data_IF_353941830058
#
_entry.id   IF_353941830058
#
_cell.length_a   1.000
_cell.length_b   1.000
_cell.length_c   1.000
_cell.angle_alpha   90.00
_cell.angle_beta   90.00
_cell.angle_gamma   90.00
#
_symmetry.space_group_name_H-M   'P 1'
#
loop_
_entity.id
_entity.type
_entity.pdbx_description
1 polymer ?
#
# COMPACT_ATOMS: atom_id res chain seq x y z
N UNK A 1 -7.33 6.08 -17.78
CA UNK A 1 -8.53 4.77 -17.64
C UNK A 1 -9.06 5.82 -18.45
N UNK A 2 -10.06 5.27 -20.19
CA UNK A 2 -10.46 5.79 -20.33
C UNK A 2 -11.97 4.47 -20.64
N UNK A 3 -13.03 4.65 -19.65
CA UNK A 3 -14.15 3.40 -19.78
C UNK A 3 -15.57 3.81 -20.05
N UNK A 4 -16.32 2.54 -21.29
CA UNK A 4 -17.79 3.02 -21.21
C UNK A 4 -18.09 1.39 -20.10
N UNK A 5 -18.85 1.13 -20.07
CA UNK A 5 -19.74 0.34 -18.53
C UNK A 5 -21.17 0.65 -18.87
N UNK A 6 -21.73 -0.54 -19.49
CA UNK A 6 -22.95 -0.29 -19.39
C UNK A 6 -23.92 -1.77 -18.80
N UNK A 7 -25.05 -1.21 -18.36
CA UNK A 7 -25.90 -2.73 -17.95
C UNK A 7 -26.59 -2.08 -18.40
N UNK A 8 -27.45 -3.89 -19.53
CA UNK A 8 -28.87 -3.74 -19.65
C UNK A 8 -29.36 -5.29 -19.25
N UNK A 9 -30.19 -5.82 -19.24
CA UNK A 9 -30.92 -7.23 -19.21
C UNK A 9 -30.19 -8.02 -18.77
N UNK A 10 -29.87 -7.37 -17.92
CA UNK A 10 -28.58 -9.01 -16.76
C UNK A 10 -27.37 -8.78 -17.15
N UNK A 11 -26.99 -8.18 -18.33
CA UNK A 11 -25.52 -8.09 -19.44
C UNK A 11 -24.45 -6.91 -18.64
N UNK A 12 -23.62 -6.90 -18.38
CA UNK A 12 -22.79 -5.71 -18.61
C UNK A 12 -21.95 -6.06 -19.79
N UNK A 13 -21.84 -4.35 -20.81
CA UNK A 13 -20.93 -4.70 -21.39
C UNK A 13 -19.56 -3.46 -21.34
N UNK A 14 -18.41 -3.87 -21.53
CA UNK A 14 -17.41 -3.21 -21.16
C UNK A 14 -16.24 -2.93 -22.31
N UNK A 15 -15.89 -1.54 -22.56
CA UNK A 15 -14.58 -1.02 -23.35
C UNK A 15 -14.24 -0.15 -23.00
N UNK A 16 -12.84 -0.79 -22.25
CA UNK A 16 -12.38 0.52 -21.69
C UNK A 16 -10.57 -0.13 -22.52
N UNK A 17 -9.62 1.20 -21.83
CA UNK A 17 -8.44 0.95 -22.48
C UNK A 17 -7.32 1.87 -21.13
N UNK A 18 -6.61 1.35 -21.14
CA UNK A 18 -4.92 1.68 -20.44
C UNK A 18 -3.88 1.28 -21.35
N UNK A 19 -2.89 2.48 -20.96
CA UNK A 19 -1.74 2.66 -21.41
C UNK A 19 -0.80 1.66 -20.20
N UNK A 20 0.05 0.58 -20.42
CA UNK A 20 0.63 -0.35 -19.90
C UNK A 20 2.07 0.29 -20.22
N UNK A 21 3.22 -0.45 -18.89
CA UNK A 21 4.38 -0.72 -19.30
C UNK A 21 4.63 -2.11 -19.04
N UNK A 22 5.66 -2.61 -20.01
CA UNK A 22 5.32 -4.25 -20.52
C UNK A 22 6.66 -4.63 -19.49
N UNK A 23 7.58 -3.49 -18.86
CA UNK A 23 8.44 -4.17 -18.06
C UNK A 23 7.82 -4.08 -16.17
N UNK A 24 7.84 -4.62 -16.07
CA UNK A 24 7.65 -5.01 -14.39
C UNK A 24 9.14 -4.82 -13.61
N UNK A 25 9.97 -4.24 -14.30
CA UNK A 25 11.28 -4.12 -13.64
C UNK A 25 11.32 -2.51 -13.13
N UNK A 26 11.27 -2.72 -11.83
CA UNK A 26 11.37 -1.03 -11.23
C UNK A 26 12.62 -0.13 -11.16
N UNK A 27 13.19 -0.51 -12.66
CA UNK A 27 14.54 0.51 -13.04
C UNK A 27 14.43 2.53 -12.59
N UNK A 28 14.97 2.89 -12.08
CA UNK A 28 15.00 4.03 -11.77
C UNK A 28 15.23 4.49 -13.07
N UNK A 29 14.15 5.82 -13.10
CA UNK A 29 14.44 5.94 -15.17
C UNK A 29 13.79 5.04 -16.10
N UNK A 30 13.16 4.60 -16.19
CA UNK A 30 12.61 3.57 -16.63
C UNK A 30 12.34 3.92 -18.66
N UNK A 31 11.92 4.77 -18.67
CA UNK A 31 11.78 5.72 -20.05
C UNK A 31 12.62 6.11 -20.82
N UNK A 32 14.05 5.78 -20.18
CA UNK A 32 15.35 6.44 -20.66
C UNK A 32 16.09 5.12 -20.85
N UNK A 33 16.50 4.38 -19.89
CA UNK A 33 16.68 3.04 -19.73
C UNK A 33 16.27 1.92 -20.44
N UNK A 34 14.87 1.39 -20.76
CA UNK A 34 14.54 0.37 -21.23
C UNK A 34 14.70 0.14 -22.62
N UNK A 35 14.21 1.30 -23.17
CA UNK A 35 14.21 1.46 -25.08
C UNK A 35 16.23 1.24 -25.27
N UNK A 36 17.14 2.25 -24.73
CA UNK A 36 18.36 2.04 -24.80
C UNK A 36 19.32 0.47 -24.36
N UNK A 37 18.75 0.19 -23.71
CA UNK A 37 19.50 -1.73 -23.07
C UNK A 37 18.78 -2.95 -23.55
N UNK A 38 17.60 -2.71 -23.69
CA UNK A 38 16.44 -4.03 -23.76
C UNK A 38 15.79 -3.76 -25.22
N UNK A 39 16.36 -2.85 -25.89
CA UNK A 39 15.00 -2.65 -27.40
C UNK A 39 13.63 -2.86 -26.76
N UNK A 40 13.12 -2.83 -25.74
CA UNK A 40 11.16 -2.86 -25.65
C UNK A 40 11.19 -1.80 -25.45
N UNK A 41 10.20 -1.83 -26.38
CA UNK A 41 9.38 -0.62 -26.76
C UNK A 41 8.13 -0.63 -25.51
N UNK A 42 8.86 -0.11 -24.32
CA UNK A 42 8.15 -0.68 -23.36
C UNK A 42 6.56 -0.46 -22.85
N UNK A 43 6.13 0.65 -23.47
CA UNK A 43 4.99 1.43 -23.85
C UNK A 43 3.82 1.00 -25.09
N UNK A 44 2.98 -0.56 -24.39
CA UNK A 44 1.14 -0.73 -25.03
C UNK A 44 0.31 -0.12 -24.33
N UNK A 45 -0.50 -0.15 -25.33
CA UNK A 45 -1.86 0.00 -25.00
C UNK A 45 -2.99 -1.21 -24.95
N UNK A 46 -3.45 -1.70 -23.93
CA UNK A 46 -4.40 -2.45 -23.76
C UNK A 46 -5.45 -1.98 -23.93
N UNK A 47 -6.63 -2.93 -24.41
CA UNK A 47 -7.83 -2.45 -24.89
C UNK A 47 -8.72 -3.76 -24.87
N UNK A 48 -9.46 -3.57 -23.60
CA UNK A 48 -10.36 -4.37 -23.13
C UNK A 48 -11.64 -4.42 -23.90
N UNK A 49 -12.57 -5.31 -24.72
CA UNK A 49 -14.01 -5.33 -24.90
C UNK A 49 -14.51 -6.81 -24.56
N UNK A 50 -15.24 -6.47 -23.82
CA UNK A 50 -15.32 -7.62 -22.62
C UNK A 50 -17.18 -7.32 -22.38
N UNK A 51 -18.15 -8.69 -22.07
CA UNK A 51 -19.06 -8.61 -21.82
C UNK A 51 -19.00 -9.86 -20.15
N UNK A 52 -20.31 -9.01 -19.18
CA UNK A 52 -20.79 -10.13 -18.48
C UNK A 52 -21.92 -10.82 -18.73
N UNK A 53 -22.13 -12.01 -18.45
CA UNK A 53 -23.31 -12.48 -18.80
C UNK A 53 -23.70 -13.33 -17.67
N UNK A 54 -25.13 -13.10 -17.29
CA UNK A 54 -25.55 -14.22 -16.00
C UNK A 54 -25.65 -15.60 -16.60
N UNK A 55 -24.97 -16.24 -15.85
CA UNK A 55 -24.54 -17.53 -15.78
C UNK A 55 -25.48 -19.05 -14.47
N UNK A 56 -26.22 -19.47 -15.39
CA UNK A 56 -26.92 -20.51 -14.08
C UNK A 56 -27.64 -19.88 -13.45
N UNK A 57 -28.52 -18.70 -13.42
CA UNK A 57 -29.04 -17.18 -12.65
C UNK A 57 -28.41 -17.24 -11.36
N UNK A 58 -27.00 -17.29 -11.72
CA UNK A 58 -26.19 -16.27 -11.23
C UNK A 58 -25.77 -15.11 -12.13
N UNK A 59 -26.06 -13.63 -11.37
CA UNK A 59 -25.63 -12.81 -12.13
C UNK A 59 -24.21 -12.17 -12.13
N UNK A 60 -23.86 -12.21 -13.60
CA UNK A 60 -22.51 -11.83 -13.89
C UNK A 60 -21.34 -12.06 -12.99
N UNK A 61 -21.51 -13.46 -13.79
CA UNK A 61 -20.77 -15.09 -12.76
C UNK A 61 -19.44 -14.64 -13.58
N UNK A 62 -19.39 -14.34 -14.70
CA UNK A 62 -18.12 -14.16 -15.52
C UNK A 62 -18.02 -12.62 -16.34
N UNK A 63 -16.76 -12.39 -16.32
CA UNK A 63 -16.52 -11.05 -17.22
C UNK A 63 -15.53 -11.59 -18.72
N UNK A 64 -16.12 -11.91 -20.06
CA UNK A 64 -15.10 -12.41 -20.85
C UNK A 64 -15.48 -11.70 -21.79
N UNK A 65 -14.20 -11.78 -22.50
CA UNK A 65 -14.21 -11.02 -24.07
C UNK A 65 -12.54 -11.05 -24.64
N UNK A 66 -12.10 -10.08 -25.24
CA UNK A 66 -10.51 -9.71 -26.08
C UNK A 66 -10.15 -8.78 -24.95
N UNK A 67 -8.73 -8.66 -25.08
CA UNK A 67 -8.13 -7.49 -24.88
C UNK A 67 -7.04 -7.64 -26.31
N UNK A 68 -7.01 -6.49 -26.13
CA UNK A 68 -6.53 -6.36 -27.32
C UNK A 68 -4.73 -5.41 -27.46
N UNK A 69 -3.77 -5.77 -27.88
CA UNK A 69 -2.60 -4.64 -27.50
C UNK A 69 -2.03 -3.89 -28.98
N UNK A 70 -2.38 -2.90 -28.58
CA UNK A 70 -1.65 -2.07 -29.51
C UNK A 70 -0.41 -1.29 -29.00
N UNK A 71 0.90 -2.07 -29.97
CA UNK A 71 2.25 -1.63 -29.54
C UNK A 71 2.69 -0.04 -29.94
N UNK A 72 1.83 0.17 -31.48
CA UNK A 72 2.61 1.55 -31.87
C UNK A 72 1.61 2.47 -31.58
N UNK A 73 2.51 3.85 -31.05
CA UNK A 73 1.80 4.91 -30.26
C UNK A 73 1.12 5.89 -31.29
N UNK A 74 1.98 5.77 -33.01
CA UNK A 74 1.41 6.20 -33.47
C UNK A 74 0.08 6.16 -34.27
N UNK A 75 0.35 4.66 -34.36
CA UNK A 75 -1.24 3.92 -35.24
C UNK A 75 -2.41 4.09 -33.42
N UNK A 76 -2.10 4.13 -32.48
CA UNK A 76 -2.70 4.40 -31.48
C UNK A 76 -3.50 6.07 -31.55
N UNK A 77 -2.37 7.11 -31.68
CA UNK A 77 -3.64 8.15 -31.85
C UNK A 77 -3.95 8.39 -33.00
N UNK A 78 -3.73 7.52 -33.86
CA UNK A 78 -4.69 8.15 -35.17
C UNK A 78 -5.65 6.99 -35.68
N UNK A 79 -5.43 6.48 -34.95
CA UNK A 79 -6.47 4.99 -35.66
C UNK A 79 -7.40 4.33 -34.10
N UNK A 80 -6.72 3.56 -33.27
CA UNK A 80 -7.21 3.01 -32.58
C UNK A 80 -7.88 3.62 -31.33
N UNK A 81 -7.44 4.56 -31.31
CA UNK A 81 -8.42 5.69 -29.96
C UNK A 81 -9.53 6.51 -30.82
N UNK A 82 -9.09 6.40 -31.63
CA UNK A 82 -11.01 6.85 -32.66
C UNK A 82 -11.67 6.15 -32.59
N UNK A 83 -11.57 5.27 -33.28
CA UNK A 83 -12.70 3.59 -33.22
C UNK A 83 -13.03 3.46 -31.84
N UNK A 84 -12.15 3.42 -30.27
CA UNK A 84 -12.84 3.45 -29.66
C UNK A 84 -13.60 4.21 -28.82
N UNK A 85 -13.00 6.03 -29.12
CA UNK A 85 -13.88 6.89 -28.61
C UNK A 85 -14.95 7.10 -29.51
N UNK A 86 -15.35 6.87 -30.35
CA UNK A 86 -16.72 6.69 -31.11
C UNK A 86 -17.50 5.69 -30.75
N UNK A 87 -16.88 4.21 -30.54
CA UNK A 87 -17.48 3.14 -29.68
C UNK A 87 -18.53 3.50 -28.73
N UNK A 88 -17.38 3.60 -27.56
CA UNK A 88 -17.49 4.51 -26.35
C UNK A 88 -18.66 5.72 -26.20
N UNK A 89 -18.63 6.42 -27.26
CA UNK A 89 -19.25 7.67 -27.32
C UNK A 89 -21.11 7.28 -27.76
N UNK A 90 -20.67 6.18 -28.82
CA UNK A 90 -22.05 5.38 -28.88
C UNK A 90 -22.92 4.63 -27.91
N UNK A 91 -22.05 3.65 -27.14
CA UNK A 91 -22.71 2.78 -26.31
C UNK A 91 -23.13 3.78 -25.04
N UNK A 92 -22.37 5.27 -24.50
CA UNK A 92 -23.03 6.07 -23.25
C UNK A 92 -24.43 7.17 -23.94
N UNK A 93 -24.84 6.56 -25.19
CA UNK A 93 -25.41 6.99 -26.18
C UNK A 93 -26.73 6.47 -25.72
N UNK A 94 -27.00 5.39 -25.48
CA UNK A 94 -28.58 4.58 -25.75
C UNK A 94 -29.33 5.15 -25.10
N UNK A 95 -30.13 5.23 -24.47
CA UNK A 95 -30.92 4.97 -23.70
C UNK A 95 -31.34 3.53 -23.56
N UNK A 96 -31.05 2.91 -22.23
CA UNK A 96 -30.68 1.86 -22.10
C UNK A 96 -32.45 1.20 -21.61
N UNK A 97 -33.15 1.08 -22.89
CA UNK A 97 -34.55 0.79 -22.44
C UNK A 97 -34.25 -0.83 -22.46
N UNK A 98 -34.88 -1.69 -20.98
CA UNK A 98 -34.09 -3.36 -21.44
C UNK A 98 -34.59 -4.41 -22.63
N UNK A 99 -35.57 -3.37 -22.86
CA UNK A 99 -36.36 -4.07 -24.01
C UNK A 99 -36.21 -4.14 -25.44
N UNK A 100 -34.79 -2.88 -25.39
CA UNK A 100 -34.24 -2.65 -26.35
C UNK A 100 -33.18 -3.41 -26.80
N UNK A 101 -32.73 -4.32 -25.82
CA UNK A 101 -31.43 -5.14 -25.81
C UNK A 101 -31.36 -5.97 -26.96
N UNK A 102 -30.99 -5.45 -28.70
CA UNK A 102 -31.22 -5.55 -29.33
C UNK A 102 -29.30 -6.45 -29.75
N UNK A 103 -29.70 -6.88 -30.84
CA UNK A 103 -28.17 -7.13 -31.55
C UNK A 103 -27.25 -6.78 -31.95
N UNK A 104 -27.93 -5.07 -32.11
CA UNK A 104 -27.00 -3.93 -31.96
C UNK A 104 -26.24 -3.77 -31.23
N UNK A 105 -26.09 -4.13 -30.05
CA UNK A 105 -25.04 -3.40 -28.93
C UNK A 105 -23.96 -4.58 -29.18
N UNK A 106 -24.34 -6.02 -29.02
CA UNK A 106 -23.62 -7.22 -29.57
C UNK A 106 -22.80 -6.77 -30.87
N UNK A 107 -23.70 -6.43 -31.92
CA UNK A 107 -23.06 -6.38 -33.45
C UNK A 107 -22.12 -5.23 -32.93
N UNK A 108 -22.31 -3.74 -32.46
CA UNK A 108 -20.95 -2.76 -31.92
C UNK A 108 -20.13 -3.45 -31.28
N UNK A 109 -20.58 -4.03 -30.32
CA UNK A 109 -18.96 -4.56 -29.81
C UNK A 109 -18.16 -5.89 -30.31
N UNK A 110 -18.73 -6.64 -31.69
CA UNK A 110 -18.17 -7.45 -32.45
C UNK A 110 -17.09 -6.69 -33.67
N UNK A 111 -17.91 -5.34 -34.19
CA UNK A 111 -17.67 -4.49 -35.16
C UNK A 111 -16.05 -3.66 -34.82
N UNK A 112 -16.70 -3.58 -33.53
CA UNK A 112 -14.99 -2.90 -32.66
C UNK A 112 -14.44 -3.91 -32.38
N UNK A 113 -14.51 -4.84 -32.36
CA UNK A 113 -13.40 -5.86 -31.96
C UNK A 113 -12.92 -6.24 -33.59
N UNK A 114 -13.41 -6.22 -34.05
CA UNK A 114 -12.92 -6.41 -35.73
C UNK A 114 -12.05 -5.39 -36.21
N UNK A 115 -12.20 -4.26 -36.26
CA UNK A 115 -11.52 -3.16 -36.29
C UNK A 115 -10.54 -2.73 -35.68
N UNK A 116 -10.65 -2.79 -34.22
CA UNK A 116 -9.52 -2.55 -33.51
C UNK A 116 -8.68 -3.93 -33.68
N UNK A 117 -9.01 -5.15 -34.17
CA UNK A 117 -8.00 -6.05 -34.21
C UNK A 117 -6.97 -6.04 -35.31
N UNK A 118 -7.27 -5.17 -36.68
CA UNK A 118 -6.73 -4.54 -37.49
C UNK A 118 -5.64 -3.64 -36.99
N UNK A 119 -5.55 -2.86 -36.16
CA UNK A 119 -4.98 -2.24 -35.65
C UNK A 119 -3.82 -2.53 -34.82
N UNK A 120 -4.44 -3.84 -34.03
CA UNK A 120 -3.39 -4.19 -33.13
C UNK A 120 -2.31 -5.24 -33.63
N UNK A 121 -1.17 -5.27 -32.40
CA UNK A 121 -0.64 -6.35 -32.81
C UNK A 121 -0.83 -8.27 -32.41
N UNK A 122 -1.29 -7.96 -31.23
CA UNK A 122 -1.87 -9.40 -30.81
C UNK A 122 -3.43 -9.13 -29.91
N UNK A 123 -4.22 -9.97 -29.89
CA UNK A 123 -4.96 -10.60 -28.81
C UNK A 123 -5.08 -11.09 -28.61
N UNK A 124 -5.63 -11.24 -27.42
CA UNK A 124 -6.04 -12.46 -26.07
C UNK A 124 -7.26 -12.77 -26.06
N UNK A 125 -7.90 -13.98 -25.36
CA UNK A 125 -9.31 -14.10 -25.06
C UNK A 125 -8.53 -14.35 -23.71
N UNK A 126 -9.81 -13.74 -22.57
CA UNK A 126 -10.34 -14.22 -21.17
C UNK A 126 -11.29 -14.68 -20.93
N UNK A 127 -11.33 -15.03 -19.79
CA UNK A 127 -12.68 -15.08 -19.19
C UNK A 127 -12.37 -15.11 -17.72
N UNK A 128 -13.15 -14.43 -16.87
CA UNK A 128 -12.55 -13.76 -15.24
C UNK A 128 -13.48 -14.34 -14.87
N UNK A 129 -13.71 -15.00 -14.11
CA UNK A 129 -14.74 -15.76 -12.88
C UNK A 129 -15.02 -14.99 -11.68
N UNK A 130 -16.08 -14.82 -11.11
CA UNK A 130 -15.92 -14.24 -9.69
C UNK A 130 -15.20 -14.43 -8.59
N UNK A 131 -14.87 -15.33 -8.31
CA UNK A 131 -13.69 -15.93 -7.65
C UNK A 131 -12.80 -15.49 -8.05
N UNK A 132 -12.44 -14.73 -8.90
CA UNK A 132 -10.68 -14.07 -9.45
C UNK A 132 -10.04 -14.92 -10.26
N UNK A 133 -10.66 -16.04 -10.46
CA UNK A 133 -9.88 -17.65 -11.33
C UNK A 133 -10.02 -16.77 -12.81
N UNK A 134 -8.83 -16.43 -13.82
CA UNK A 134 -8.61 -15.76 -14.59
C UNK A 134 -7.76 -16.96 -15.58
N UNK A 135 -9.15 -17.33 -16.93
CA UNK A 135 -8.70 -17.80 -17.88
C UNK A 135 -7.76 -16.98 -19.09
N UNK A 136 -6.45 -17.04 -19.17
CA UNK A 136 -6.05 -16.60 -20.77
C UNK A 136 -5.78 -17.28 -21.54
N UNK A 137 -5.93 -17.30 -23.26
CA UNK A 137 -5.87 -17.90 -23.66
C UNK A 137 -4.86 -17.07 -24.74
N UNK A 138 -3.85 -16.89 -24.99
CA UNK A 138 -3.16 -16.42 -26.24
C UNK A 138 -2.81 -16.70 -27.49
N UNK A 139 -3.32 -16.52 -28.39
CA UNK A 139 -3.32 -17.10 -30.05
C UNK A 139 -1.83 -16.48 -30.83
N UNK A 140 -1.18 -16.91 -30.42
CA UNK A 140 0.60 -16.68 -30.79
C UNK A 140 0.48 -17.34 -32.48
N UNK A 141 -0.08 -18.36 -33.08
CA UNK A 141 0.03 -18.07 -34.43
C UNK A 141 -0.49 -17.23 -35.18
N UNK A 142 -1.68 -16.42 -35.13
CA UNK A 142 -2.25 -15.24 -35.63
C UNK A 142 -1.31 -14.01 -35.40
N UNK A 143 -0.79 -13.71 -36.03
CA UNK A 143 -0.25 -12.27 -36.26
C UNK A 143 -1.05 -11.80 -37.48
N UNK A 144 -1.70 -10.77 -36.67
CA UNK A 144 -2.66 -10.31 -37.16
C UNK A 144 -2.59 -9.01 -38.28
N UNK A 145 -1.16 -8.52 -37.97
CA UNK A 145 -0.73 -7.08 -38.29
C UNK A 145 0.75 -7.44 -39.16
N UNK A 146 0.94 -6.91 -40.11
CA UNK A 146 2.14 -7.29 -41.04
C UNK A 146 3.51 -6.85 -40.28
N UNK A 147 3.65 -5.57 -39.70
CA UNK A 147 4.73 -5.19 -38.74
C UNK A 147 4.44 -5.35 -37.37
N UNK A 148 3.84 -5.99 -36.90
CA UNK A 148 3.65 -5.99 -35.42
C UNK A 148 4.56 -6.74 -35.44
N UNK A 149 5.14 -6.06 -33.71
CA UNK A 149 6.89 -6.57 -33.15
C UNK A 149 7.00 -8.10 -33.46
N UNK A 150 7.49 -8.58 -33.80
CA UNK A 150 8.35 -9.72 -34.21
C UNK A 150 8.76 -10.47 -32.87
N UNK A 151 7.86 -11.02 -32.37
CA UNK A 151 8.52 -12.40 -31.33
C UNK A 151 9.72 -12.70 -31.86
N UNK A 152 11.22 -12.63 -31.94
CA UNK A 152 11.72 -13.48 -31.81
C UNK A 152 11.98 -15.26 -31.48
N UNK A 153 11.89 -15.42 -32.27
CA UNK A 153 11.29 -17.32 -32.57
C UNK A 153 12.75 -18.17 -31.24
N UNK A 154 13.79 -17.33 -30.21
CA UNK A 154 14.46 -17.68 -29.73
C UNK A 154 14.13 -18.25 -28.45
N UNK A 155 14.76 -18.36 -27.23
CA UNK A 155 14.26 -18.61 -25.62
C UNK A 155 13.43 -16.83 -25.60
N UNK A 156 13.42 -16.42 -26.10
CA UNK A 156 12.68 -14.78 -26.06
C UNK A 156 11.39 -15.05 -26.42
N UNK A 157 11.29 -15.82 -26.95
CA UNK A 157 9.88 -16.49 -27.24
C UNK A 157 8.68 -16.83 -25.97
N UNK A 158 9.51 -17.12 -24.97
CA UNK A 158 9.02 -17.97 -24.12
C UNK A 158 8.82 -16.88 -22.62
N UNK A 159 9.96 -16.26 -22.79
CA UNK A 159 9.86 -14.86 -21.58
C UNK A 159 9.05 -13.74 -22.05
N UNK A 160 8.95 -13.42 -23.31
CA UNK A 160 7.87 -12.44 -24.29
C UNK A 160 6.03 -13.05 -23.60
N UNK A 161 5.92 -14.34 -23.96
CA UNK A 161 4.86 -15.01 -24.15
C UNK A 161 4.65 -14.70 -22.26
N UNK A 162 4.94 -14.88 -21.37
CA UNK A 162 5.19 -14.63 -20.20
C UNK A 162 4.65 -13.04 -19.38
N UNK A 163 5.45 -12.65 -20.30
CA UNK A 163 5.43 -11.43 -20.02
C UNK A 163 4.17 -10.78 -20.64
N UNK A 164 3.43 -10.98 -21.49
CA UNK A 164 2.52 -10.92 -22.23
C UNK A 164 1.38 -11.13 -21.36
N UNK A 165 1.21 -12.36 -20.70
CA UNK A 165 0.41 -13.23 -19.95
C UNK A 165 -0.10 -12.33 -18.74
N UNK A 166 1.43 -11.97 -18.52
CA UNK A 166 1.28 -11.37 -16.79
C UNK A 166 0.56 -9.83 -17.18
N UNK A 167 1.10 -8.98 -18.11
CA UNK A 167 0.32 -7.75 -18.00
C UNK A 167 -1.13 -8.08 -18.91
N UNK A 168 -1.70 -8.99 -18.87
CA UNK A 168 -3.00 -9.48 -19.83
C UNK A 168 -3.78 -9.77 -18.10
N UNK A 169 -3.47 -10.71 -17.37
CA UNK A 169 -3.79 -10.62 -16.43
C UNK A 169 -4.13 -9.17 -15.40
N UNK A 170 -3.15 -8.33 -15.17
CA UNK A 170 -2.77 -7.32 -14.18
C UNK A 170 -3.80 -6.40 -14.76
N UNK A 171 -4.34 -6.08 -16.52
CA UNK A 171 -5.20 -5.40 -16.92
C UNK A 171 -6.59 -5.38 -16.49
N UNK A 172 -7.24 -6.92 -16.57
CA UNK A 172 -8.50 -6.73 -16.04
C UNK A 172 -8.54 -6.31 -14.66
N UNK A 173 -7.40 -7.29 -13.65
CA UNK A 173 -7.68 -6.81 -12.04
C UNK A 173 -7.19 -5.82 -12.23
N UNK A 174 -6.50 -4.65 -12.59
CA UNK A 174 -6.95 -3.44 -12.56
C UNK A 174 -8.13 -2.74 -12.63
N UNK A 175 -8.39 -3.04 -14.13
CA UNK A 175 -9.86 -2.42 -13.87
C UNK A 175 -11.46 -2.95 -13.02
N UNK A 176 -11.20 -4.27 -12.97
CA UNK A 176 -12.19 -4.54 -11.90
C UNK A 176 -11.75 -4.55 -10.35
N UNK A 177 -10.56 -4.19 -9.90
CA UNK A 177 -10.46 -4.01 -8.38
C UNK A 177 -10.30 -2.84 -8.05
N UNK A 178 -10.75 -2.31 -6.95
CA UNK A 178 -10.56 -1.51 -5.80
C UNK A 178 -9.22 -1.64 -4.73
N UNK A 179 -9.13 -0.74 -5.01
CA UNK A 179 -7.87 -0.69 -3.46
C UNK A 179 -8.65 -0.54 -2.52
N UNK A 180 -9.68 -0.89 -1.49
CA UNK A 180 -10.68 -0.38 -1.09
C UNK A 180 -9.39 -0.61 1.07
N UNK A 181 -9.24 -1.88 0.93
CA UNK A 181 -8.22 -2.29 2.49
C UNK A 181 -6.71 -2.35 2.22
N UNK A 182 -6.09 -2.43 1.13
CA UNK A 182 -4.96 -2.46 1.24
C UNK A 182 -3.84 -1.50 0.46
N UNK A 183 -2.46 -1.29 0.60
CA UNK A 183 -2.09 -0.32 -0.41
C UNK A 183 -2.06 -0.86 -2.02
N UNK A 184 -2.02 0.32 -3.06
CA UNK A 184 -1.22 -0.57 -4.30
C UNK A 184 -0.29 -1.30 -4.07
N UNK A 185 1.06 -1.12 -3.24
CA UNK A 185 2.14 -1.56 -3.23
C UNK A 185 1.91 -3.13 -2.70
N UNK A 186 0.86 -3.94 -2.64
CA UNK A 186 0.71 -5.03 -1.96
C UNK A 186 0.20 -5.84 -2.79
N UNK A 187 -0.22 -5.25 -4.25
CA UNK A 187 -1.07 -5.78 -5.24
C UNK A 187 -0.35 -6.59 -6.10
N UNK A 188 1.06 -6.59 -5.71
CA UNK A 188 1.97 -7.54 -6.93
C UNK A 188 2.29 -8.80 -5.84
N UNK A 189 1.66 -9.19 -4.74
CA UNK A 189 2.11 -10.20 -3.68
C UNK A 189 1.80 -11.45 -4.58
N UNK A 190 1.49 -12.19 -5.58
CA UNK A 190 1.42 -13.12 -6.13
C UNK A 190 1.64 -13.26 -7.18
N UNK A 191 2.84 -14.07 -7.11
CA UNK A 191 3.73 -14.48 -8.58
C UNK A 191 2.36 -14.76 -9.93
N UNK A 192 2.69 -14.48 -11.09
CA UNK A 192 2.21 -15.70 -12.13
C UNK A 192 2.88 -16.68 -12.31
N UNK A 193 1.77 -17.85 -11.95
CA UNK A 193 3.06 -19.14 -12.52
C UNK A 193 2.05 -20.23 -13.73
N UNK A 194 3.00 -20.30 -14.65
CA UNK A 194 3.28 -20.91 -15.89
C UNK A 194 3.55 -22.39 -15.48
N UNK A 195 1.77 -23.04 -15.08
CA UNK A 195 1.91 -24.20 -14.76
C UNK A 195 1.20 -25.41 -15.41
N UNK A 196 1.31 -26.64 -15.99
CA UNK A 196 0.59 -27.66 -16.43
C UNK A 196 -0.25 -28.47 -15.16
N UNK A 197 0.25 -28.56 -13.98
CA UNK A 197 -0.18 -28.97 -12.61
C UNK A 197 -1.27 -27.59 -12.10
N UNK A 198 -2.89 -27.87 -12.04
CA UNK A 198 -3.43 -27.50 -11.50
C UNK A 198 -2.86 -26.75 -9.49
N UNK A 199 -2.38 -28.16 -8.93
CA UNK A 199 -2.21 -28.25 -7.82
C UNK A 199 -0.54 -27.52 -7.03
N UNK A 200 0.35 -27.50 -8.32
CA UNK A 200 1.53 -26.73 -7.30
C UNK A 200 1.39 -25.80 -7.68
N UNK A 201 0.77 -24.67 -8.73
CA UNK A 201 1.03 -23.26 -8.35
C UNK A 201 0.06 -22.35 -7.17
N UNK A 202 -0.98 -23.45 -7.08
CA UNK A 202 -2.23 -22.94 -5.86
C UNK A 202 -1.25 -23.04 -4.60
N UNK A 203 -0.45 -24.61 -4.26
CA UNK A 203 0.36 -24.07 -3.57
C UNK A 203 1.53 -23.51 -3.03
N UNK A 204 1.96 -23.00 -4.18
CA UNK A 204 2.79 -21.59 -4.36
C UNK A 204 2.17 -20.47 -3.99
N UNK A 205 1.23 -19.89 -4.23
CA UNK A 205 0.52 -19.08 -4.12
C UNK A 205 -0.25 -19.17 -2.53
N UNK A 206 -0.58 -19.99 -1.82
CA UNK A 206 -0.57 -20.11 -0.78
C UNK A 206 0.44 -19.61 0.54
N UNK A 207 1.88 -20.62 0.09
CA UNK A 207 3.25 -20.20 0.49
C UNK A 207 3.49 -19.02 0.16
N UNK A 208 2.98 -17.98 -1.35
CA UNK A 208 3.37 -16.77 -0.93
C UNK A 208 3.07 -16.01 0.12
N UNK A 209 1.70 -15.92 0.02
CA UNK A 209 0.87 -15.27 1.19
C UNK A 209 1.40 -15.54 2.44
N UNK A 210 1.45 -17.09 3.08
CA UNK A 210 1.92 -16.96 4.11
C UNK A 210 3.11 -16.42 4.71
N UNK A 211 3.93 -16.11 3.60
CA UNK A 211 5.74 -15.90 3.91
C UNK A 211 5.90 -14.29 3.72
N UNK A 212 4.57 -13.98 3.34
CA UNK A 212 3.93 -12.03 3.84
C UNK A 212 3.63 -12.37 4.79
N UNK A 213 2.47 -12.88 5.23
CA UNK A 213 1.94 -12.79 6.40
C UNK A 213 3.17 -12.71 7.86
N UNK A 214 3.85 -13.86 7.58
CA UNK A 214 4.99 -14.09 8.68
C UNK A 214 6.22 -13.08 8.61
N UNK A 215 6.10 -12.20 7.10
CA UNK A 215 7.11 -10.77 7.00
C UNK A 215 6.83 -9.93 8.12
N UNK A 216 5.40 -9.43 7.54
CA UNK A 216 4.88 -8.11 8.30
C UNK A 216 4.48 -8.52 9.49
N UNK A 217 4.18 -10.13 9.97
CA UNK A 217 4.39 -9.95 11.74
C UNK A 217 5.75 -9.74 12.39
N UNK A 218 6.69 -10.43 11.76
CA UNK A 218 7.59 -9.97 12.38
C UNK A 218 8.13 -8.74 12.38
N UNK A 219 7.13 -7.27 11.61
CA UNK A 219 7.00 -6.01 11.36
C UNK A 219 6.02 -5.81 13.13
N UNK A 220 6.67 -5.11 13.97
CA UNK A 220 5.39 -4.54 15.26
C UNK A 220 5.16 -3.18 15.12
N UNK A 221 4.43 -2.97 13.82
CA UNK A 221 4.18 -1.70 13.47
C UNK A 221 2.55 -2.01 13.01
N UNK A 222 1.74 -0.96 13.99
CA UNK A 222 -0.04 -0.96 13.74
C UNK A 222 -0.50 -1.26 12.05
N UNK A 223 0.51 -0.70 11.15
CA UNK A 223 0.07 -0.64 9.38
C UNK A 223 -0.16 -2.41 9.57
N UNK A 224 1.81 -2.77 9.47
CA UNK A 224 2.18 -4.25 9.29
C UNK A 224 1.16 -5.32 10.05
N UNK A 225 0.06 -4.86 11.01
CA UNK A 225 -0.56 -5.89 11.62
C UNK A 225 -1.97 -5.82 10.94
N UNK A 226 -1.98 -4.45 10.27
CA UNK A 226 -3.19 -4.46 9.47
C UNK A 226 -3.51 -5.34 8.09
N UNK A 227 -1.70 -5.32 7.55
CA UNK A 227 -1.63 -5.76 6.48
C UNK A 227 -1.29 -6.80 6.64
N UNK A 228 -0.95 -7.82 7.32
CA UNK A 228 -1.09 -9.31 7.88
C UNK A 228 -2.38 -9.73 7.77
N UNK A 229 -3.39 -9.36 8.44
CA UNK A 229 -4.97 -9.26 8.75
C UNK A 229 -5.29 -9.12 7.28
N UNK A 230 -5.14 -8.38 6.82
CA UNK A 230 -5.45 -8.56 5.09
C UNK A 230 -4.98 -9.73 4.15
N UNK A 231 -3.48 -9.93 4.31
CA UNK A 231 -3.26 -11.05 3.97
C UNK A 231 -3.82 -12.35 4.28
N UNK A 232 -4.15 -12.56 5.27
CA UNK A 232 -4.77 -13.46 6.05
C UNK A 232 -6.16 -13.97 5.31
N UNK A 233 -6.87 -12.71 5.18
CA UNK A 233 -7.92 -12.83 4.68
C UNK A 233 -7.79 -13.08 3.28
N UNK A 234 -7.27 -12.95 2.26
CA UNK A 234 -6.77 -13.31 1.10
C UNK A 234 -6.41 -14.95 0.94
N UNK A 235 -5.10 -15.16 1.58
CA UNK A 235 -4.79 -16.39 2.01
C UNK A 235 -6.76 -17.54 2.39
N UNK A 236 -7.42 -17.43 3.38
CA UNK A 236 -8.56 -17.88 3.61
C UNK A 236 -9.19 -17.75 2.50
N UNK A 237 -9.55 -16.87 2.32
CA UNK A 237 -10.79 -16.46 1.02
C UNK A 237 -9.82 -17.68 -0.46
N UNK A 238 -8.76 -17.71 -0.58
CA UNK A 238 -8.21 -18.46 -1.79
C UNK A 238 -8.27 -20.18 -1.19
N UNK A 239 -7.75 -20.51 -0.43
CA UNK A 239 -7.79 -21.79 0.40
C UNK A 239 -9.29 -22.60 0.52
N UNK A 240 -10.86 -21.16 0.78
CA UNK A 240 -12.22 -21.63 -0.20
C UNK A 240 -12.50 -21.65 -1.30
N UNK A 241 -11.70 -21.12 -2.22
CA UNK A 241 -11.93 -20.91 -3.69
C UNK A 241 -11.82 -22.02 -3.68
N UNK A 242 -10.22 -23.19 -3.46
CA UNK A 242 -9.59 -23.83 -3.72
C UNK A 242 -10.44 -25.35 -3.09
N UNK A 243 -11.14 -25.00 -1.94
CA UNK A 243 -11.71 -26.13 -1.77
C UNK A 243 -13.21 -26.67 -2.58
N UNK A 244 -13.92 -25.20 -2.76
CA UNK A 244 -14.88 -25.46 -3.99
C UNK A 244 -14.36 -25.94 -5.06
N UNK A 245 -13.30 -26.17 -5.57
CA UNK A 245 -12.86 -26.59 -6.80
C UNK A 245 -12.84 -28.13 -6.44
N UNK A 246 -12.74 -28.48 -5.53
CA UNK A 246 -12.26 -30.00 -5.12
C UNK A 246 -11.03 -30.61 -5.17
N UNK A 247 -9.74 -29.28 -5.10
CA UNK A 247 -8.44 -29.66 -4.74
C UNK A 247 -7.81 -29.40 -3.16
N UNK A 248 -8.68 -29.27 -2.58
CA UNK A 248 -8.46 -28.89 -1.47
C UNK A 248 -7.10 -30.39 -0.70
N UNK A 249 -7.51 -31.60 -0.73
CA UNK A 249 -6.76 -32.47 0.12
C UNK A 249 -5.05 -32.70 -0.45
N UNK A 250 -4.82 -31.54 -1.18
CA UNK A 250 -3.58 -31.43 -1.64
C UNK A 250 -2.75 -30.39 -1.25
N UNK A 251 -3.55 -29.66 -0.77
CA UNK A 251 -3.03 -28.58 0.40
C UNK A 251 -2.62 -27.97 1.37
N UNK A 252 -1.28 -27.31 1.51
CA UNK A 252 -1.20 -27.54 2.80
C UNK A 252 -2.40 -26.83 3.91
N UNK A 253 -2.40 -27.45 5.10
CA UNK A 253 -4.17 -26.92 6.26
C UNK A 253 -2.91 -25.87 6.76
N UNK A 254 -2.91 -24.67 7.30
CA UNK A 254 -2.58 -23.43 7.85
C UNK A 254 -3.64 -23.12 9.13
N UNK A 255 -3.68 -23.44 10.25
CA UNK A 255 -4.40 -22.96 11.44
C UNK A 255 -4.71 -21.52 10.98
N UNK A 256 -5.88 -20.71 10.56
CA UNK A 256 -5.70 -19.63 10.41
C UNK A 256 -6.48 -19.07 11.26
N UNK A 257 -7.47 -19.82 12.23
CA UNK A 257 -7.77 -18.97 13.26
C UNK A 257 -6.72 -18.77 14.22
N UNK A 258 -5.61 -19.35 14.90
CA UNK A 258 -4.76 -18.85 15.67
C UNK A 258 -3.84 -17.93 15.12
N UNK A 259 -3.55 -17.85 13.98
CA UNK A 259 -3.17 -16.77 13.38
C UNK A 259 -3.96 -15.71 13.66
N UNK A 260 -5.14 -15.38 13.35
CA UNK A 260 -5.80 -14.40 13.54
C UNK A 260 -6.12 -14.22 14.76
N UNK A 261 -6.53 -14.87 15.84
CA UNK A 261 -6.10 -14.58 17.48
C UNK A 261 -4.87 -13.84 18.03
N UNK A 262 -3.42 -14.60 17.26
CA UNK A 262 -2.08 -13.97 17.57
C UNK A 262 -2.13 -12.63 16.85
N UNK A 263 -2.88 -12.38 15.74
CA UNK A 263 -2.60 -10.61 15.20
C UNK A 263 -3.21 -9.96 16.08
N UNK A 264 -4.69 -10.42 16.29
CA UNK A 264 -5.95 -9.53 17.38
C UNK A 264 -5.40 -9.51 18.45
N UNK A 265 -4.21 -10.25 18.94
CA UNK A 265 -3.40 -9.72 20.14
C UNK A 265 -2.06 -8.84 20.29
N UNK A 266 -1.44 -9.27 19.02
CA UNK A 266 -0.69 -7.55 18.66
C UNK A 266 -0.84 -6.62 18.33
N UNK A 267 -2.54 -6.53 17.79
CA UNK A 267 -3.22 -5.00 17.74
C UNK A 267 -3.41 -4.95 18.97
N UNK A 268 -4.22 -5.85 19.96
CA UNK A 268 -4.45 -4.94 21.22
C UNK A 268 -3.33 -4.56 21.93
N UNK A 269 -2.14 -5.17 21.79
CA UNK A 269 -1.04 -5.02 22.73
C UNK A 269 -0.43 -3.68 22.37
N UNK A 270 -0.39 -3.14 20.51
CA UNK A 270 -0.01 -2.23 20.15
C UNK A 270 -1.01 -0.81 20.25
N UNK A 271 -2.53 -1.40 20.38
CA UNK A 271 -2.88 -0.34 20.49
C UNK A 271 -2.96 0.37 22.21
N UNK A 272 -3.04 -0.63 23.04
CA UNK A 272 -2.56 -0.49 24.83
C UNK A 272 -1.36 0.31 24.68
N UNK A 273 -0.55 -0.38 23.87
CA UNK A 273 1.28 0.98 23.98
C UNK A 273 0.92 1.94 23.69
N UNK A 274 -0.11 2.32 22.31
CA UNK A 274 -0.18 3.49 22.32
C UNK A 274 -1.37 4.28 22.82
N UNK A 275 -2.50 3.78 24.05
CA UNK A 275 -3.28 4.41 25.14
C UNK A 275 -2.07 5.31 26.10
N UNK A 276 -1.33 3.97 26.27
CA UNK A 276 -0.79 4.46 27.44
C UNK A 276 0.77 5.54 27.90
N UNK A 277 1.19 5.56 26.02
CA UNK A 277 1.87 6.28 25.55
C UNK A 277 0.91 7.79 25.24
N UNK A 278 -0.42 8.10 25.30
CA UNK A 278 -1.28 9.04 25.44
C UNK A 278 -1.40 9.53 26.22
N UNK A 279 -1.73 8.36 27.35
CA UNK A 279 -1.94 8.71 28.83
C UNK A 279 -0.85 9.68 29.40
N UNK A 280 0.03 8.76 29.60
CA UNK A 280 1.52 9.90 30.04
C UNK A 280 1.56 11.10 29.67
N UNK A 281 2.05 11.15 28.15
CA UNK A 281 1.66 12.41 27.73
C UNK A 281 0.62 13.21 28.31
N UNK A 282 -0.37 12.99 28.62
CA UNK A 282 -1.47 13.87 29.15
C UNK A 282 -1.27 14.11 30.41
N UNK A 283 -0.76 13.11 31.21
CA UNK A 283 -0.62 13.09 32.68
C UNK A 283 0.64 14.18 33.39
N UNK A 284 1.39 14.13 31.95
CA UNK A 284 2.32 15.09 31.71
C UNK A 284 2.35 16.47 31.86
N UNK A 285 1.52 16.74 30.81
CA UNK A 285 0.71 17.84 30.40
C UNK A 285 0.22 18.46 31.59
N UNK A 286 -0.93 17.72 31.82
CA UNK A 286 -1.41 17.99 33.02
C UNK A 286 -0.87 18.42 34.42
N UNK A 287 0.14 18.18 35.08
CA UNK A 287 1.83 18.30 35.07
C UNK A 287 2.18 19.72 35.42
N UNK A 288 2.97 19.92 34.09
CA UNK A 288 3.31 20.97 33.86
C UNK A 288 2.53 22.00 34.07
N UNK A 289 1.16 22.04 33.63
CA UNK A 289 -0.14 23.16 33.51
C UNK A 289 -0.39 23.66 35.02
N UNK A 290 -0.57 21.75 35.74
CA UNK A 290 -0.76 22.44 37.41
C UNK A 290 0.46 23.19 38.08
N UNK A 291 1.30 22.68 37.81
CA UNK A 291 2.64 23.47 38.24
C UNK A 291 2.72 25.06 37.72
N UNK A 292 2.47 25.10 36.47
CA UNK A 292 2.52 26.85 36.28
C UNK A 292 0.97 27.13 36.91
N UNK A 293 0.02 26.89 36.86
CA UNK A 293 -1.28 27.27 37.74
C UNK A 293 -0.74 27.92 39.29
N UNK A 294 -0.21 26.60 39.95
CA UNK A 294 0.02 27.07 41.20
C UNK A 294 1.27 28.15 41.47
N UNK A 295 2.13 28.43 40.46
CA UNK A 295 3.06 29.13 40.65
C UNK A 295 2.43 30.59 40.04
N UNK A 296 1.39 30.54 39.10
CA UNK A 296 0.68 32.18 38.99
C UNK A 296 -0.54 32.52 39.89
N UNK A 297 -0.93 31.59 40.58
CA UNK A 297 -1.73 31.91 41.88
C UNK A 297 -1.11 32.47 42.98
N UNK A 298 0.20 31.66 43.51
CA UNK A 298 0.82 32.35 44.84
C UNK A 298 1.66 33.57 44.14
N UNK A 299 1.48 34.03 42.92
CA UNK A 299 1.84 35.46 41.97
C UNK A 299 1.01 35.92 42.46
N UNK A 300 -0.30 35.81 41.79
CA UNK A 300 -1.28 36.96 41.74
C UNK A 300 -1.87 36.81 43.78
N UNK A 301 -1.81 35.78 44.52
CA UNK A 301 -1.80 36.00 45.75
C UNK A 301 -1.42 36.69 46.56
N UNK A 302 0.15 36.84 46.14
CA UNK A 302 1.07 38.05 46.97
C UNK A 302 1.48 39.60 46.30
N UNK A 303 0.65 39.73 45.11
CA UNK A 303 0.24 40.77 44.54
C UNK A 303 -1.34 41.66 45.64
N UNK A 304 -2.17 40.06 46.11
CA UNK A 304 -3.00 41.09 46.15
C UNK A 304 -3.15 41.51 48.33
N UNK A 305 -1.69 40.90 48.68
CA UNK A 305 -2.28 40.78 50.43
C UNK A 305 -1.43 41.82 50.67
N UNK A 306 -1.03 42.67 49.93
CA UNK A 306 -0.08 43.77 50.22
C UNK A 306 0.76 43.36 51.85
N UNK A 307 1.42 42.10 51.87
CA UNK A 307 2.25 41.62 52.49
C UNK A 307 3.39 42.59 52.22
N UNK A 308 3.95 43.33 53.72
CA UNK A 308 4.96 43.67 53.87
C UNK A 308 6.17 42.23 53.37
N UNK A 309 6.51 42.83 52.26
CA UNK A 309 7.78 41.88 51.45
C UNK A 309 9.02 42.03 52.51
N UNK A 310 9.47 41.70 53.90
CA UNK A 310 10.61 41.57 54.00
C UNK A 310 11.65 41.44 53.08
N UNK A 311 12.27 42.03 53.01
CA UNK A 311 13.31 42.48 52.17
C UNK A 311 14.19 41.04 51.35
N UNK A 312 13.83 40.60 50.15
CA UNK A 312 13.49 38.79 49.36
C UNK A 312 14.80 39.17 49.98
N UNK A 313 14.82 37.71 49.89
CA UNK A 313 16.32 36.92 50.25
C UNK A 313 17.10 36.86 48.54
N UNK A 314 18.20 37.80 49.02
CA UNK A 314 19.24 37.92 47.77
C UNK A 314 19.15 37.06 47.25
N UNK A 315 19.44 35.67 47.45
CA UNK A 315 19.65 35.07 45.58
C UNK A 315 18.67 34.66 45.84
N UNK A 316 17.12 34.76 45.89
CA UNK A 316 15.86 34.92 45.13
C UNK A 316 15.69 36.02 44.26
N UNK A 317 15.93 37.49 44.56
CA UNK A 317 16.58 37.99 43.49
C UNK A 317 17.13 37.88 42.72
N UNK A 318 18.65 37.59 42.82
CA UNK A 318 19.71 37.06 41.95
C UNK A 318 18.96 36.44 40.73
N UNK A 319 18.14 35.50 40.95
CA UNK A 319 17.75 34.37 40.85
C UNK A 319 16.69 35.06 39.67
N UNK A 320 15.80 35.44 40.25
CA UNK A 320 14.89 36.25 39.70
C UNK A 320 15.25 37.25 38.43
N UNK A 321 16.66 37.85 38.79
CA UNK A 321 17.00 39.14 38.27
C UNK A 321 17.65 38.76 36.92
N UNK A 322 18.42 37.57 37.00
CA UNK A 322 19.20 36.19 36.21
C UNK A 322 18.10 35.89 34.88
N UNK A 323 16.55 35.34 35.23
CA UNK A 323 15.76 34.54 34.82
C UNK A 323 15.26 36.13 33.80
N UNK A 324 15.21 37.30 34.30
CA UNK A 324 14.17 38.62 33.40
C UNK A 324 15.42 39.01 32.69
N UNK A 325 16.80 38.87 33.02
CA UNK A 325 17.86 39.41 31.82
C UNK A 325 17.91 38.14 30.94
N UNK A 326 17.86 37.06 31.06
CA UNK A 326 18.01 36.08 30.31
C UNK A 326 16.77 35.39 29.94
N UNK A 327 15.69 35.56 29.55
CA UNK A 327 14.63 34.80 29.44
C UNK A 327 14.65 33.27 28.77
N UNK A 328 15.00 33.69 27.64
CA UNK A 328 15.31 32.84 26.86
C UNK A 328 16.08 31.89 26.37
N UNK A 329 17.52 32.03 27.53
CA UNK A 329 18.31 30.76 28.03
C UNK A 329 17.55 30.26 28.89
N UNK A 330 16.80 30.81 30.25
CA UNK A 330 16.05 29.87 31.00
C UNK A 330 15.10 29.40 30.03
N UNK A 331 14.24 29.83 29.10
CA UNK A 331 13.40 28.79 28.30
C UNK A 331 14.03 27.68 27.97
N UNK A 332 15.17 27.71 27.28
CA UNK A 332 15.65 26.72 26.43
C UNK A 332 16.84 25.39 27.22
N UNK A 333 16.60 26.26 28.35
CA UNK A 333 17.25 25.46 29.77
C UNK A 333 16.82 24.49 30.36
N UNK A 334 15.49 25.03 30.90
CA UNK A 334 13.91 24.30 31.23
C UNK A 334 13.59 23.55 29.92
N UNK A 335 13.03 24.13 29.07
CA UNK A 335 13.03 23.44 27.65
C UNK A 335 13.99 21.63 27.11
N UNK A 336 15.13 22.04 27.31
CA UNK A 336 15.83 20.95 27.25
C UNK A 336 16.11 20.09 28.72
N UNK A 337 15.87 20.71 29.95
CA UNK A 337 15.48 19.42 30.85
C UNK A 337 14.27 18.62 30.69
N UNK A 338 13.42 19.65 30.72
CA UNK A 338 11.86 19.39 30.45
C UNK A 338 11.93 17.85 29.28
N UNK A 339 12.46 18.54 28.32
CA UNK A 339 12.69 17.42 26.79
C UNK A 339 13.24 15.70 27.36
N UNK A 340 14.70 16.48 27.80
CA UNK A 340 15.29 15.20 28.74
C UNK A 340 14.39 14.34 29.64
N UNK A 341 13.82 15.10 30.21
CA UNK A 341 12.45 14.44 31.35
C UNK A 341 11.48 13.36 30.50
N UNK A 342 11.00 14.25 29.62
CA UNK A 342 9.79 13.76 28.15
C UNK A 342 10.12 12.83 27.53
N UNK A 343 11.34 12.90 26.59
CA UNK A 343 11.52 12.28 25.37
C UNK A 343 12.52 10.94 26.17
N UNK A 344 12.11 10.62 27.58
CA UNK A 344 13.04 9.43 28.34
C UNK A 344 14.32 8.77 27.58
N UNK A 345 15.24 9.49 27.57
CA UNK A 345 16.46 9.09 26.80
C UNK A 345 16.36 7.99 26.45
N UNK A 346 16.41 6.99 27.56
CA UNK A 346 16.18 5.80 27.70
C UNK A 346 15.64 4.75 26.20
N UNK A 347 14.73 5.62 25.16
CA UNK A 347 13.87 4.90 24.50
C UNK A 347 13.90 5.35 23.61
N UNK A 348 14.13 6.53 23.24
CA UNK A 348 14.82 6.77 21.98
C UNK A 348 16.08 5.77 21.34
N UNK A 349 15.47 6.01 19.69
CA UNK A 349 16.47 4.87 19.17
C UNK A 349 17.92 5.09 18.81
N UNK A 350 17.88 6.51 19.36
CA UNK A 350 19.29 7.20 19.17
C UNK A 350 19.77 6.60 20.88
N UNK A 351 19.39 7.07 21.78
CA UNK A 351 19.86 6.60 22.77
C UNK A 351 20.40 4.75 22.88
N UNK A 352 19.15 4.24 22.62
CA UNK A 352 19.43 2.63 22.57
C UNK A 352 20.41 2.34 21.31
N UNK A 353 21.11 3.28 20.29
CA UNK A 353 21.75 2.98 19.46
C UNK A 353 23.50 3.39 20.43
N UNK A 354 23.41 4.38 20.93
CA UNK A 354 24.23 4.59 21.70
C UNK A 354 24.69 4.03 22.86
N UNK A 355 23.49 3.54 23.93
CA UNK A 355 23.39 2.57 24.53
C UNK A 355 24.26 0.89 23.71
N UNK A 356 23.55 0.42 23.12
CA UNK A 356 24.14 -1.05 22.51
C UNK A 356 25.80 -0.71 21.83
N UNK A 357 25.55 0.63 21.24
CA UNK A 357 27.43 0.61 20.88
C UNK A 357 28.39 0.50 22.27
N UNK A 358 28.16 1.02 23.01
CA UNK A 358 28.42 1.34 24.46
C UNK A 358 28.21 -0.40 25.09
N UNK A 359 27.73 -1.33 24.72
CA UNK A 359 27.69 -2.36 25.82
C UNK A 359 28.32 -3.73 25.47
N UNK A 360 29.40 -2.90 24.38
CA UNK A 360 30.31 -4.37 24.20
C UNK A 360 31.67 -3.95 25.41
N UNK A 361 31.68 -2.80 25.23
CA UNK A 361 32.84 -2.22 26.58
C UNK A 361 32.21 -2.60 28.05
N UNK A 362 30.83 -2.91 28.30
CA UNK A 362 30.42 -3.79 29.98
C UNK A 362 30.38 -2.81 30.58
N UNK A 363 29.20 -3.23 31.33
CA UNK A 363 27.84 -3.03 32.14
C UNK A 363 28.03 -1.91 33.07
N UNK A 364 29.47 -1.86 33.17
CA UNK A 364 29.83 -0.76 33.87
C UNK A 364 29.94 0.77 33.08
N UNK A 365 30.50 0.60 31.81
CA UNK A 365 30.31 1.77 31.01
C UNK A 365 29.10 2.67 30.61
N UNK A 366 28.15 1.93 30.51
CA UNK A 366 26.81 2.33 30.37
C UNK A 366 26.47 2.66 31.42
N UNK A 367 26.71 2.34 32.67
CA UNK A 367 26.21 2.62 33.65
C UNK A 367 27.20 4.28 34.51
N UNK A 368 28.32 4.23 33.88
CA UNK A 368 29.33 5.14 33.98
C UNK A 368 28.86 6.31 33.15
N UNK A 369 28.43 6.22 31.93
CA UNK A 369 27.88 7.22 31.00
C UNK A 369 26.67 8.05 31.43
N UNK A 370 25.93 7.13 32.09
CA UNK A 370 24.33 7.42 32.79
C UNK A 370 24.43 7.90 33.60
N UNK A 371 25.61 8.01 34.74
CA UNK A 371 26.05 8.39 35.91
C UNK A 371 26.61 9.52 35.40
N UNK A 372 27.24 9.84 34.70
CA UNK A 372 28.09 11.41 34.43
C UNK A 372 27.05 12.34 33.72
N UNK A 373 26.15 11.87 32.87
CA UNK A 373 25.07 12.83 32.29
C UNK A 373 24.24 12.95 33.43
N UNK A 374 23.96 11.91 34.53
CA UNK A 374 23.04 12.63 35.92
C UNK A 374 23.57 13.23 37.33
N UNK A 375 24.74 13.75 36.70
CA UNK A 375 26.17 13.90 38.02
C UNK A 375 26.06 15.62 36.77
N UNK A 376 26.32 15.52 35.67
CA UNK A 376 26.45 16.79 35.29
C UNK A 376 25.22 17.38 35.38
N UNK A 377 23.52 17.29 35.38
CA UNK A 377 22.92 17.88 35.06
C UNK A 377 22.21 17.89 36.49
N UNK A 378 22.83 16.95 37.69
CA UNK A 378 22.45 17.98 38.90
C UNK A 378 23.34 18.85 39.66
N UNK A 379 24.71 19.24 38.66
CA UNK A 379 25.63 19.78 38.94
C UNK A 379 25.08 21.01 38.35
N UNK A 380 24.58 21.36 37.30
CA UNK A 380 23.58 22.63 36.71
C UNK A 380 22.43 22.90 37.21
N UNK A 381 21.97 21.78 38.34
CA UNK A 381 20.44 22.25 38.83
C UNK A 381 21.31 22.73 39.81
N UNK A 382 22.18 22.31 40.88
CA UNK A 382 22.75 22.85 41.99
C UNK A 382 23.44 24.17 42.16
N UNK A 383 23.91 24.60 40.54
CA UNK A 383 24.33 25.70 40.64
C UNK A 383 23.53 26.84 40.11
N UNK A 384 22.64 26.44 39.74
CA UNK A 384 21.23 26.95 39.15
C UNK A 384 20.70 27.39 40.56
N UNK A 385 20.52 26.66 41.79
CA UNK A 385 20.06 26.83 43.25
C UNK A 385 21.02 27.43 43.99
N UNK A 386 22.27 27.61 43.56
CA UNK A 386 22.93 28.49 44.58
C UNK A 386 23.73 30.22 44.01
N UNK A 387 23.05 30.15 43.00
CA UNK A 387 23.02 31.62 41.71
C UNK A 387 21.69 31.83 42.12
#
# INVERSE_FOLDING_TARGET
>A
METANISIGGQRLIICFQKRDTSDVLLPRKSVTGPLLLELQGRMWFVCIARSEDLSGIPQENLAGRIFIVSDNKRWRKEASAILKNAQKTMRKRDLSAEDFSGKDLSLLANTATEIATVSSFWVEFCMHRNGETNIRLDTAAQFYANATHIAASADKNHFHDLLCRQTFYFPKDICHRHQHHSPKTDTLADLYVSSNDIAWRREVLYALYRKIIHFKRNRTEDAVFDSKDMLAYAQAFQSICRKSGQHHQLPDFDGHSLECSLEAAHKDLTHKRETRRDHRSLFLGFVFSTLGIFLTIISLLQITDAEIKAPNQSLVAIATTFLQYPITFLVLFSAGALLLWCHPWYSPVFIDVVRFLQPLGQFWAAFVCFVFALSFGTILLALLLI
#
